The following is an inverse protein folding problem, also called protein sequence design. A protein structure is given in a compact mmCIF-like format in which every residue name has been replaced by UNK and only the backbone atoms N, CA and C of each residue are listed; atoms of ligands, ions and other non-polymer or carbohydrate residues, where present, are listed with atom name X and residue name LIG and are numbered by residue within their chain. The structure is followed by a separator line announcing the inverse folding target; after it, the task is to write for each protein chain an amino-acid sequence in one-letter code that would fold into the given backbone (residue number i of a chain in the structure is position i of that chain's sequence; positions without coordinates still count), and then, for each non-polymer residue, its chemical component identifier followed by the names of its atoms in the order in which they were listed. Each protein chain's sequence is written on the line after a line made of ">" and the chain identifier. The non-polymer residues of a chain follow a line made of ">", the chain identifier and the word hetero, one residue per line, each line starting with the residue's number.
data_IF_828827013563
#
_entry.id   IF_828827013563
#
_cell.length_a   1.000
_cell.length_b   1.000
_cell.length_c   1.000
_cell.angle_alpha   90.00
_cell.angle_beta   90.00
_cell.angle_gamma   90.00
#
_symmetry.space_group_name_H-M   'P 1'
#
loop_
_entity.id
_entity.type
_entity.pdbx_description
1 polymer ?
#
# COMPACT_ATOMS: atom_id res chain seq x y z
N UNK A 1 25.58 1.98 2.93
CA UNK A 1 25.18 0.50 2.73
C UNK A 1 24.85 0.39 1.61
N UNK A 2 25.98 -0.49 1.29
CA UNK A 2 25.92 -1.06 -0.14
C UNK A 2 25.08 -2.26 -0.11
N UNK A 3 24.48 -2.07 -1.43
CA UNK A 3 23.48 -2.93 -2.20
C UNK A 3 23.79 -4.17 -2.73
N UNK A 4 23.29 -5.19 -1.75
CA UNK A 4 24.21 -6.81 -2.32
C UNK A 4 22.72 -7.48 -2.67
N UNK A 5 23.53 -8.37 -3.68
CA UNK A 5 22.46 -9.43 -4.08
C UNK A 5 21.61 -10.12 -3.03
N UNK A 6 22.32 -10.51 -1.98
CA UNK A 6 20.92 -11.03 -0.74
C UNK A 6 20.00 -10.11 -0.27
N UNK A 7 20.34 -8.92 -0.06
CA UNK A 7 19.88 -7.44 0.40
C UNK A 7 18.37 -7.75 -1.00
N UNK A 8 18.80 -7.37 -2.10
CA UNK A 8 17.97 -7.80 -3.59
C UNK A 8 17.21 -8.84 -3.21
N UNK A 9 17.66 -9.86 -2.67
CA UNK A 9 16.65 -11.20 -3.12
C UNK A 9 15.60 -11.24 -1.87
N UNK A 10 16.31 -10.67 -0.59
CA UNK A 10 14.99 -10.34 0.30
C UNK A 10 14.28 -9.30 0.38
N UNK A 11 14.18 -8.11 -0.44
CA UNK A 11 13.62 -7.44 -0.64
C UNK A 11 12.32 -7.83 -1.86
N UNK A 12 12.93 -8.74 -2.80
CA UNK A 12 12.11 -9.06 -4.05
C UNK A 12 11.14 -9.86 -3.29
N UNK A 13 11.06 -11.00 -2.36
CA UNK A 13 10.64 -12.03 -1.74
C UNK A 13 9.44 -10.97 -0.80
N UNK A 14 10.22 -10.36 -0.02
CA UNK A 14 8.93 -9.41 0.38
C UNK A 14 8.07 -8.69 -0.09
N UNK A 15 8.63 -8.36 -1.32
CA UNK A 15 7.56 -7.61 -2.26
C UNK A 15 6.60 -8.47 -2.95
N UNK A 16 7.18 -9.87 -3.26
CA UNK A 16 6.08 -10.34 -3.68
C UNK A 16 5.36 -11.38 -2.95
N UNK A 17 5.72 -11.28 -1.22
CA UNK A 17 5.14 -11.73 -0.49
C UNK A 17 3.69 -10.83 -0.11
N UNK A 18 3.72 -9.56 -0.07
CA UNK A 18 2.89 -8.13 0.52
C UNK A 18 2.16 -8.53 -1.31
N UNK A 19 2.90 -8.73 -2.02
CA UNK A 19 1.75 -8.74 -3.63
C UNK A 19 0.83 -9.61 -3.55
N UNK A 20 1.29 -10.67 -3.00
CA UNK A 20 0.23 -11.99 -2.85
C UNK A 20 -0.76 -11.71 -1.99
N UNK A 21 -0.29 -10.87 -0.86
CA UNK A 21 -1.75 -10.63 0.55
C UNK A 21 -2.25 -9.90 0.24
N UNK A 22 -1.86 -8.78 -1.12
CA UNK A 22 -2.77 -7.85 -1.62
C UNK A 22 -3.94 -8.79 -2.38
N UNK A 23 -3.08 -9.12 -3.14
CA UNK A 23 -4.19 -9.80 -4.51
C UNK A 23 -5.15 -10.67 -3.71
N UNK A 24 -4.84 -11.26 -2.59
CA UNK A 24 -6.11 -12.14 -2.39
C UNK A 24 -7.03 -11.93 -1.08
N UNK A 25 -6.84 -10.25 -0.47
CA UNK A 25 -7.62 -9.40 0.13
C UNK A 25 -8.19 -8.13 -0.86
N UNK A 26 -7.99 -8.35 -2.37
CA UNK A 26 -8.21 -6.97 -3.06
C UNK A 26 -9.70 -7.18 -3.40
N UNK A 27 -9.80 -8.20 -3.57
CA UNK A 27 -11.41 -8.80 -4.08
C UNK A 27 -12.62 -8.31 -2.31
N UNK A 28 -12.26 -8.43 -1.32
CA UNK A 28 -12.40 -8.01 0.25
C UNK A 28 -12.91 -6.75 0.21
N UNK A 29 -11.80 -5.95 0.02
CA UNK A 29 -11.80 -4.74 -0.10
C UNK A 29 -12.57 -3.91 -0.81
N UNK A 30 -12.63 -4.47 -2.19
CA UNK A 30 -13.50 -4.02 -3.16
C UNK A 30 -14.97 -4.43 -2.75
N UNK A 31 -15.53 -5.39 -1.88
CA UNK A 31 -16.63 -5.72 -2.10
C UNK A 31 -17.35 -4.80 -1.18
N UNK A 32 -16.37 -4.56 0.24
CA UNK A 32 -17.12 -3.43 1.00
C UNK A 32 -16.96 -1.86 0.80
N UNK A 33 -15.88 -1.60 -0.17
CA UNK A 33 -16.05 -0.42 -1.27
C UNK A 33 -17.17 -0.32 -1.79
N UNK A 34 -17.79 -1.33 -2.31
CA UNK A 34 -18.92 -1.75 -3.15
C UNK A 34 -20.21 -1.47 -2.22
N UNK A 35 -20.24 -1.92 -1.28
CA UNK A 35 -21.46 -1.90 -0.28
C UNK A 35 -22.59 -0.95 -0.26
N UNK A 36 -23.93 -0.97 -0.73
CA UNK A 36 -24.97 -0.52 -1.30
C UNK A 36 -25.34 1.26 -0.30
N UNK A 37 -25.05 2.50 -0.43
CA UNK A 37 -25.52 2.98 0.54
C UNK A 37 -27.35 3.02 1.05
N UNK A 38 -28.26 2.15 0.36
CA UNK A 38 -29.26 2.44 0.29
C UNK A 38 -29.92 2.06 1.65
N UNK A 39 -31.29 2.38 2.23
CA UNK A 39 -31.34 2.09 3.60
C UNK A 39 -31.13 3.37 4.24
N UNK A 40 -32.14 3.33 5.31
CA UNK A 40 -31.76 4.51 6.65
C UNK A 40 -30.87 3.73 7.33
N UNK A 41 -30.07 5.09 8.24
CA UNK A 41 -29.28 5.01 9.39
C UNK A 41 -29.21 3.61 9.99
N UNK A 42 -30.17 3.27 10.43
CA UNK A 42 -30.43 2.61 11.01
C UNK A 42 -30.36 1.01 11.01
N UNK A 43 -30.81 0.97 9.80
CA UNK A 43 -30.56 -0.65 9.20
C UNK A 43 -29.02 -0.73 8.86
N UNK A 44 -28.30 0.24 8.25
CA UNK A 44 -26.64 0.30 8.16
C UNK A 44 -25.84 -0.10 9.08
N UNK A 45 -25.99 -0.64 10.46
CA UNK A 45 -24.90 -1.18 11.51
C UNK A 45 -24.51 -2.76 11.04
N UNK A 46 -25.06 -3.18 10.50
CA UNK A 46 -24.29 -4.92 9.52
C UNK A 46 -23.25 -4.34 8.65
N UNK A 47 -23.46 -3.28 7.65
CA UNK A 47 -22.74 -2.59 6.62
C UNK A 47 -21.43 -2.19 7.14
N UNK A 48 -21.97 -0.76 8.39
CA UNK A 48 -20.39 -0.34 8.72
C UNK A 48 -19.68 -0.88 9.30
N UNK A 49 -19.78 -2.62 10.08
CA UNK A 49 -19.06 -3.26 10.84
C UNK A 49 -18.54 -4.28 9.58
N UNK A 50 -19.13 -4.79 8.17
CA UNK A 50 -18.60 -5.06 7.71
C UNK A 50 -17.19 -3.90 7.11
N UNK A 51 -17.45 -2.86 6.85
CA UNK A 51 -16.28 -2.23 6.59
C UNK A 51 -15.34 -1.65 7.48
N UNK A 52 -15.65 -1.67 8.79
CA UNK A 52 -14.77 -1.04 9.88
C UNK A 52 -13.88 -2.54 9.48
N UNK A 53 -14.07 -3.98 9.64
CA UNK A 53 -13.29 -5.10 9.90
C UNK A 53 -12.18 -5.11 8.40
N UNK A 54 -13.07 -5.22 7.36
CA UNK A 54 -12.41 -5.35 6.16
C UNK A 54 -10.39 -4.15 6.26
N UNK A 55 -11.41 -2.82 7.22
CA UNK A 55 -10.34 -1.64 6.77
C UNK A 55 -9.43 -2.13 8.09
N UNK A 56 -9.82 -2.62 9.54
CA UNK A 56 -9.09 -2.87 10.34
C UNK A 56 -8.04 -3.99 10.40
N UNK A 57 -8.90 -5.02 9.94
CA UNK A 57 -7.90 -6.17 9.45
C UNK A 57 -7.05 -6.95 8.47
N UNK A 58 -7.32 -6.26 7.64
CA UNK A 58 -6.56 -6.58 6.41
C UNK A 58 -6.45 -4.72 5.25
N UNK A 59 -7.04 -3.88 5.14
CA UNK A 59 -6.32 -2.86 4.18
C UNK A 59 -5.47 -1.98 5.20
N UNK A 60 -5.28 -1.95 6.96
CA UNK A 60 -4.66 -1.20 7.64
C UNK A 60 -3.49 -2.17 7.84
N UNK A 61 -3.39 -3.16 8.33
CA UNK A 61 -1.95 -4.21 8.34
C UNK A 61 -0.98 -3.74 7.32
N UNK A 62 -1.99 -4.22 5.93
CA UNK A 62 -1.93 -4.21 4.87
C UNK A 62 -0.60 -3.24 4.57
N UNK A 63 -1.44 -1.85 4.72
CA UNK A 63 -0.71 -0.51 4.55
C UNK A 63 0.79 -0.16 5.39
N UNK A 64 0.54 -0.73 6.74
CA UNK A 64 1.95 -0.66 7.68
C UNK A 64 2.75 -1.55 7.52
N UNK A 65 2.59 -2.51 6.41
CA UNK A 65 3.72 -3.51 6.43
C UNK A 65 4.39 -3.09 5.36
N UNK A 66 3.63 -2.43 4.27
CA UNK A 66 4.25 -2.20 3.13
C UNK A 66 4.54 -0.87 3.17
N UNK A 67 4.63 0.26 3.94
CA UNK A 67 5.15 1.39 4.25
C UNK A 67 6.67 0.86 5.21
N UNK A 68 6.37 0.07 6.08
CA UNK A 68 7.31 -0.42 6.68
C UNK A 68 8.71 -1.25 5.77
N UNK A 69 8.38 -1.53 4.78
CA UNK A 69 9.09 -2.25 3.78
C UNK A 69 9.55 -0.86 3.37
N UNK A 70 9.01 0.10 2.38
CA UNK A 70 9.31 1.23 1.76
C UNK A 70 10.53 1.99 2.67
N UNK A 71 9.95 2.00 3.94
CA UNK A 71 10.78 2.95 5.09
C UNK A 71 12.30 2.02 5.16
N UNK A 72 12.35 0.85 5.66
CA UNK A 72 13.39 -0.06 5.44
C UNK A 72 14.56 -0.04 4.35
N UNK A 73 13.74 0.07 3.31
CA UNK A 73 14.62 0.10 1.73
C UNK A 73 14.76 1.25 1.39
N UNK A 74 14.63 2.38 1.57
CA UNK A 74 14.51 4.18 1.64
C UNK A 74 15.99 4.32 1.88
N UNK A 75 16.88 3.83 3.07
CA UNK A 75 18.07 4.80 3.23
C UNK A 75 19.16 4.00 2.32
N UNK A 76 19.16 3.10 2.10
CA UNK A 76 19.87 2.19 1.04
C UNK A 76 19.45 2.45 -0.37
N UNK A 77 18.25 2.78 -1.26
CA UNK A 77 17.92 3.06 -2.23
C UNK A 77 18.03 5.04 -2.37
N UNK A 78 18.11 5.90 -1.82
CA UNK A 78 18.80 7.01 -1.34
C UNK A 78 19.65 6.96 -1.49
N UNK A 79 21.28 6.33 -1.21
CA UNK A 79 22.35 5.91 -1.53
C UNK A 79 22.24 5.78 -2.19
N UNK A 80 22.21 4.90 -3.41
CA UNK A 80 22.25 4.56 -4.62
C UNK A 80 22.10 5.56 -5.89
N UNK A 81 20.79 6.34 -5.33
CA UNK A 81 20.53 7.84 -5.94
C UNK A 81 21.15 8.92 -5.83
N UNK A 82 21.99 9.26 -5.16
CA UNK A 82 23.00 10.22 -4.69
C UNK A 82 23.96 10.12 -5.36
N UNK A 83 24.55 8.46 -5.10
CA UNK A 83 25.83 8.26 -5.57
C UNK A 83 25.91 8.28 -7.14
N UNK A 84 24.40 7.87 -7.75
CA UNK A 84 24.66 7.85 -9.27
C UNK A 84 24.51 9.26 -9.74
N UNK A 85 24.18 10.55 -8.69
CA UNK A 85 23.74 12.00 -9.11
C UNK A 85 25.17 12.78 -8.98
N UNK A 86 26.09 12.07 -7.87
CA UNK A 86 27.15 12.82 -7.24
C UNK A 86 28.35 12.50 -8.02
N UNK A 87 27.79 11.26 -9.32
CA UNK A 87 29.39 10.69 -10.35
C UNK A 87 28.52 10.80 -11.17
N UNK A 88 29.30 12.01 -11.56
CA UNK A 88 29.67 12.53 -13.10
C UNK A 88 30.81 11.91 -14.16
N UNK A 89 31.37 10.97 -13.33
CA UNK A 89 32.65 10.34 -13.37
C UNK A 89 32.60 8.97 -14.29
N UNK A 90 32.10 8.82 -15.29
CA UNK A 90 32.45 7.36 -15.92
C UNK A 90 32.41 6.25 -15.06
N UNK A 91 31.65 6.28 -13.91
CA UNK A 91 31.60 4.67 -12.97
C UNK A 91 31.16 3.34 -13.71
N UNK A 92 31.52 2.17 -14.05
CA UNK A 92 30.81 1.29 -14.81
C UNK A 92 29.52 1.17 -13.97
N UNK A 93 28.51 0.97 -14.91
CA UNK A 93 27.21 0.53 -14.55
C UNK A 93 26.77 -0.48 -13.83
N UNK A 94 26.41 -0.51 -12.52
CA UNK A 94 25.95 -1.58 -11.61
C UNK A 94 24.74 -2.00 -11.26
N UNK A 95 24.56 -3.49 -12.39
CA UNK A 95 22.80 -3.95 -12.73
C UNK A 95 22.45 -3.97 -11.17
N UNK A 96 23.17 -4.54 -10.46
CA UNK A 96 22.46 -5.11 -8.63
C UNK A 96 21.39 -3.74 -8.22
N UNK A 97 22.57 -2.74 -8.09
CA UNK A 97 22.08 -1.16 -7.74
C UNK A 97 20.84 -0.68 -8.64
N UNK A 98 20.41 -0.98 -9.86
CA UNK A 98 19.71 -0.56 -11.04
C UNK A 98 18.50 -1.71 -10.11
N UNK A 99 18.38 -3.15 -10.27
CA UNK A 99 17.21 -3.61 -10.13
C UNK A 99 16.94 -3.41 -8.57
N UNK A 100 17.83 -2.98 -8.07
CA UNK A 100 17.06 -2.42 -6.52
C UNK A 100 16.35 -1.44 -6.37
N UNK A 101 16.50 -0.78 -6.97
CA UNK A 101 15.67 0.55 -7.45
C UNK A 101 14.73 0.35 -7.73
N UNK A 102 14.91 -0.33 -8.97
CA UNK A 102 13.09 -1.20 -9.44
C UNK A 102 12.10 -1.27 -8.46
N UNK A 103 13.00 -2.96 -7.34
CA UNK A 103 12.01 -3.11 -6.58
C UNK A 103 12.02 -1.91 -5.31
N UNK A 104 12.33 -0.86 -5.27
CA UNK A 104 11.99 -0.32 -4.33
C UNK A 104 10.88 0.61 -5.18
N UNK A 105 10.70 1.22 -6.02
CA UNK A 105 10.10 1.97 -7.09
C UNK A 105 8.43 1.08 -7.22
N UNK A 106 8.62 -0.50 -7.58
CA UNK A 106 7.24 -1.06 -6.82
C UNK A 106 6.83 -1.24 -6.11
N UNK A 107 7.44 -1.31 -4.73
CA UNK A 107 7.19 -1.20 -3.52
C UNK A 107 6.13 0.31 -3.10
N UNK A 108 7.22 1.07 -3.59
CA UNK A 108 6.35 2.30 -3.36
C UNK A 108 5.30 2.35 -4.20
N UNK A 109 5.13 2.29 -5.77
CA UNK A 109 3.76 2.05 -6.25
C UNK A 109 2.86 1.12 -5.37
N UNK A 110 3.06 -0.27 -4.79
CA UNK A 110 2.08 -0.68 -4.40
C UNK A 110 1.78 -0.38 -2.97
N UNK A 111 2.50 0.81 -1.99
CA UNK A 111 1.98 1.60 -0.88
C UNK A 111 0.65 2.32 -1.66
N UNK A 112 0.96 2.84 -3.16
CA UNK A 112 0.30 3.81 -3.25
C UNK A 112 -1.10 2.93 -3.63
N UNK A 113 -0.82 2.09 -4.14
CA UNK A 113 -2.34 1.60 -4.83
C UNK A 113 -2.84 1.25 -3.24
N UNK A 114 -2.31 0.46 -2.67
CA UNK A 114 -3.40 -0.01 -0.99
C UNK A 114 -3.42 1.49 -0.31
N UNK A 115 -2.61 2.45 -0.02
CA UNK A 115 -3.18 3.42 0.17
C UNK A 115 -4.34 4.26 -0.63
N UNK A 116 -4.26 4.28 -1.63
CA UNK A 116 -5.96 4.80 -3.05
C UNK A 116 -7.16 4.06 -2.10
N UNK A 117 -6.97 2.59 -2.10
CA UNK A 117 -7.98 2.02 -1.76
C UNK A 117 -8.55 2.29 0.15
N UNK A 118 -7.70 2.78 0.96
CA UNK A 118 -7.78 3.33 2.33
C UNK A 118 -8.75 4.25 1.92
N UNK A 119 -7.94 5.24 1.34
CA UNK A 119 -8.52 6.59 1.32
C UNK A 119 -10.07 6.40 0.66
N UNK A 120 -10.38 5.39 -0.35
CA UNK A 120 -11.82 5.07 -1.01
C UNK A 120 -12.92 4.32 0.24
N UNK A 121 -12.02 3.50 0.89
CA UNK A 121 -13.23 2.69 1.95
C UNK A 121 -13.01 3.69 2.98
N UNK A 122 -12.17 4.83 3.76
CA UNK A 122 -12.56 5.59 4.66
C UNK A 122 -13.12 6.62 4.37
N UNK A 123 -13.66 7.17 2.76
CA UNK A 123 -14.23 7.83 2.25
C UNK A 123 -16.05 7.68 2.58
N UNK A 124 -16.20 6.38 2.20
CA UNK A 124 -17.32 5.55 2.20
C UNK A 124 -17.34 5.14 3.32
N UNK A 125 -16.88 5.12 4.41
CA UNK A 125 -17.01 4.75 5.75
C UNK A 125 -17.78 6.37 6.84
N UNK A 126 -16.82 7.37 6.43
CA UNK A 126 -17.47 8.95 6.32
C UNK A 126 -18.84 8.83 5.68
N UNK A 127 -19.26 8.61 4.69
CA UNK A 127 -20.45 9.22 3.77
C UNK A 127 -21.92 7.79 4.68
N UNK A 128 -20.98 6.71 4.55
CA UNK A 128 -22.55 5.98 5.32
C UNK A 128 -22.52 6.29 6.97
N UNK A 129 -21.76 7.05 7.86
CA UNK A 129 -22.01 8.00 8.65
C UNK A 129 -22.68 9.32 8.59
N UNK A 130 -22.62 9.52 7.39
CA UNK A 130 -23.35 11.14 7.42
C UNK A 130 -24.70 11.02 8.14
N UNK A 131 -25.48 11.73 9.05
CA UNK A 131 -27.42 11.85 9.24
C UNK A 131 -27.53 12.21 8.13
N UNK A 132 -28.43 11.68 7.43
CA UNK A 132 -29.81 11.20 6.76
C UNK A 132 -30.03 12.97 6.52
N UNK A 133 -30.53 13.78 5.79
CA UNK A 133 -30.43 14.90 5.46
C UNK A 133 -32.51 14.62 6.02
N UNK A 134 -32.48 15.50 6.95
CA UNK A 134 -33.78 15.64 7.23
C UNK A 134 -35.31 16.09 6.43
N UNK A 135 -35.28 15.06 6.03
CA UNK A 135 -36.58 15.47 5.09
C UNK A 135 -37.77 15.99 5.97
N UNK A 136 -38.00 17.04 6.04
CA UNK A 136 -39.41 17.46 6.34
C UNK A 136 -40.14 18.06 5.30
#
# INVERSE_FOLDING_TARGET
>A
MDVTGDLLSAASLLLASVGLLFSAWQAEITSAVEVSIKGMRADRGPRISQVKQALLFRALPLLLAVLLIVATLAPPALGVIIHSLTDCRGNPYDPIRAMFLGVWILAVGLAFAVGSQLIKLNSKRRLLNRPDAATT
#
